data_IF_749780755166
#
_entry.id   IF_749780755166
#
_cell.length_a   1.000
_cell.length_b   1.000
_cell.length_c   1.000
_cell.angle_alpha   90.00
_cell.angle_beta   90.00
_cell.angle_gamma   90.00
#
_symmetry.space_group_name_H-M   'P 1'
#
loop_
_entity.id
_entity.type
_entity.pdbx_description
1 polymer ?
2 non-polymer ?
#
# COMPACT_ATOMS: atom_id res chain seq x y z
N UNK A 1 7.94 3.64 5.68
CA UNK A 1 8.18 5.11 5.58
C UNK A 1 7.10 5.80 4.77
N UNK A 2 7.49 6.80 3.99
CA UNK A 2 6.52 7.54 3.17
C UNK A 2 6.02 6.66 2.06
N UNK A 3 4.74 6.79 1.73
CA UNK A 3 4.19 5.99 0.65
C UNK A 3 4.90 6.39 -0.62
N UNK A 4 5.58 5.44 -1.24
CA UNK A 4 6.33 5.71 -2.46
C UNK A 4 6.15 4.60 -3.47
N UNK A 5 6.99 4.58 -4.50
CA UNK A 5 6.87 3.53 -5.50
C UNK A 5 7.32 2.19 -4.96
N UNK A 6 6.90 1.13 -5.62
CA UNK A 6 7.25 -0.23 -5.23
C UNK A 6 7.33 -1.08 -6.47
N UNK A 7 8.50 -1.67 -6.72
CA UNK A 7 8.64 -2.51 -7.90
C UNK A 7 8.75 -3.98 -7.57
N UNK A 8 7.89 -4.79 -8.18
CA UNK A 8 7.92 -6.21 -7.93
C UNK A 8 8.28 -6.97 -9.20
N UNK A 9 9.00 -8.07 -9.06
CA UNK A 9 9.40 -8.84 -10.23
C UNK A 9 8.57 -10.08 -10.54
N UNK A 10 8.62 -10.48 -11.81
CA UNK A 10 7.93 -11.65 -12.32
C UNK A 10 8.77 -12.84 -12.02
N UNK A 11 8.37 -13.93 -12.64
CA UNK A 11 9.10 -15.18 -12.56
C UNK A 11 9.02 -15.62 -14.02
N UNK A 12 8.79 -14.63 -14.86
CA UNK A 12 8.69 -14.82 -16.30
C UNK A 12 10.10 -15.11 -16.81
N UNK A 13 10.19 -15.69 -18.00
CA UNK A 13 11.48 -16.04 -18.61
C UNK A 13 12.54 -15.00 -18.24
N UNK A 14 12.28 -13.77 -18.65
CA UNK A 14 13.15 -12.64 -18.34
C UNK A 14 12.28 -11.72 -17.50
N UNK A 15 12.33 -11.90 -16.18
CA UNK A 15 11.58 -11.17 -15.15
C UNK A 15 11.21 -9.74 -15.52
N UNK A 16 9.92 -9.45 -15.54
CA UNK A 16 9.45 -8.11 -15.87
C UNK A 16 9.27 -7.32 -14.59
N UNK A 17 9.58 -6.03 -14.65
CA UNK A 17 9.41 -5.19 -13.48
C UNK A 17 8.01 -4.60 -13.47
N UNK A 18 7.33 -4.77 -12.35
CA UNK A 18 5.99 -4.24 -12.19
C UNK A 18 6.09 -3.03 -11.29
N UNK A 19 5.89 -1.85 -11.86
CA UNK A 19 6.02 -0.63 -11.09
C UNK A 19 4.71 -0.16 -10.51
N UNK A 20 4.59 -0.22 -9.18
CA UNK A 20 3.39 0.23 -8.49
C UNK A 20 3.62 1.64 -8.01
N UNK A 21 2.65 2.53 -8.21
CA UNK A 21 2.80 3.90 -7.74
C UNK A 21 1.74 4.17 -6.70
N UNK A 22 1.95 5.18 -5.86
CA UNK A 22 1.00 5.53 -4.82
C UNK A 22 -0.37 5.87 -5.37
N UNK A 23 -1.39 5.54 -4.59
CA UNK A 23 -2.76 5.83 -4.97
C UNK A 23 -3.37 6.60 -3.82
N UNK A 24 -3.23 6.08 -2.61
CA UNK A 24 -3.78 6.76 -1.46
C UNK A 24 -3.54 5.90 -0.23
N UNK A 25 -3.77 6.48 0.94
CA UNK A 25 -3.66 5.75 2.19
C UNK A 25 -4.88 6.15 3.01
N UNK A 26 -5.76 5.18 3.25
CA UNK A 26 -6.98 5.42 4.00
C UNK A 26 -7.00 4.60 5.27
N UNK A 27 -7.20 5.28 6.40
CA UNK A 27 -7.23 4.62 7.70
C UNK A 27 -5.87 4.01 7.99
N UNK A 28 -4.84 4.69 7.51
CA UNK A 28 -3.46 4.29 7.69
C UNK A 28 -3.18 2.95 7.04
N UNK A 29 -3.62 2.85 5.78
CA UNK A 29 -3.45 1.66 4.98
C UNK A 29 -2.99 2.13 3.62
N UNK A 30 -1.67 2.13 3.42
CA UNK A 30 -1.11 2.56 2.17
C UNK A 30 -1.45 1.67 1.02
N UNK A 31 -1.77 2.27 -0.11
CA UNK A 31 -2.09 1.51 -1.29
C UNK A 31 -1.22 2.04 -2.39
N UNK A 32 -0.70 1.13 -3.20
CA UNK A 32 0.15 1.52 -4.28
C UNK A 32 -0.30 0.61 -5.41
N UNK A 33 -0.49 1.17 -6.59
CA UNK A 33 -0.97 0.35 -7.69
C UNK A 33 -0.18 0.42 -8.97
N UNK A 34 -0.29 -0.65 -9.73
CA UNK A 34 0.37 -0.75 -11.02
C UNK A 34 -0.77 -0.66 -11.98
N UNK A 35 -0.80 0.39 -12.79
CA UNK A 35 -1.87 0.51 -13.75
C UNK A 35 -1.51 1.38 -14.92
N UNK A 36 -2.29 1.20 -15.97
CA UNK A 36 -2.15 1.98 -17.17
C UNK A 36 -3.01 3.18 -16.79
N UNK A 37 -3.19 4.15 -17.69
CA UNK A 37 -4.03 5.28 -17.32
C UNK A 37 -5.39 4.94 -16.72
N UNK A 38 -5.97 3.82 -17.15
CA UNK A 38 -7.29 3.43 -16.67
C UNK A 38 -7.35 2.72 -15.32
N UNK A 39 -8.27 3.16 -14.46
CA UNK A 39 -8.52 2.67 -13.10
C UNK A 39 -9.32 1.39 -13.07
N UNK A 40 -9.01 0.45 -13.95
CA UNK A 40 -9.75 -0.79 -13.92
C UNK A 40 -8.87 -2.01 -14.03
N UNK A 41 -9.08 -2.95 -13.12
CA UNK A 41 -8.29 -4.17 -13.12
C UNK A 41 -6.83 -3.87 -12.84
N UNK A 42 -6.58 -2.80 -12.10
CA UNK A 42 -5.21 -2.45 -11.77
C UNK A 42 -4.79 -3.34 -10.62
N UNK A 43 -3.55 -3.82 -10.66
CA UNK A 43 -3.04 -4.67 -9.60
C UNK A 43 -2.73 -3.76 -8.42
N UNK A 44 -3.22 -4.13 -7.25
CA UNK A 44 -3.05 -3.33 -6.06
C UNK A 44 -2.24 -4.03 -4.98
N UNK A 45 -1.44 -3.23 -4.26
CA UNK A 45 -0.64 -3.73 -3.15
C UNK A 45 -0.85 -2.76 -2.01
N UNK A 46 -1.32 -3.26 -0.88
CA UNK A 46 -1.57 -2.40 0.27
C UNK A 46 -0.67 -2.82 1.42
N UNK A 47 -0.30 -1.86 2.26
CA UNK A 47 0.56 -2.14 3.39
C UNK A 47 0.11 -1.31 4.57
N UNK A 48 0.17 -1.90 5.76
CA UNK A 48 -0.27 -1.19 6.96
C UNK A 48 0.44 -1.69 8.20
N UNK A 49 0.39 -0.88 9.26
CA UNK A 49 1.00 -1.23 10.52
C UNK A 49 0.18 -0.67 11.66
N UNK A 50 -0.03 -1.49 12.68
CA UNK A 50 -0.80 -1.05 13.82
C UNK A 50 -0.22 -1.65 15.09
N UNK A 51 -0.37 -0.92 16.19
CA UNK A 51 0.12 -1.39 17.47
C UNK A 51 -1.11 -1.96 18.18
N UNK A 52 -0.96 -3.13 18.78
CA UNK A 52 -2.10 -3.73 19.45
C UNK A 52 -2.21 -3.33 20.89
N UNK A 53 -3.44 -3.30 21.37
CA UNK A 53 -3.76 -2.98 22.75
C UNK A 53 -2.90 -3.80 23.71
N UNK A 54 -2.71 -5.08 23.38
CA UNK A 54 -1.91 -5.99 24.20
C UNK A 54 -0.42 -5.66 24.10
N UNK A 55 -0.08 -4.67 23.27
CA UNK A 55 1.31 -4.25 23.14
C UNK A 55 2.14 -4.94 22.08
N UNK A 56 1.53 -5.28 20.95
CA UNK A 56 2.25 -5.95 19.89
C UNK A 56 2.22 -5.14 18.63
N UNK A 57 3.23 -5.30 17.78
CA UNK A 57 3.21 -4.57 16.53
C UNK A 57 2.77 -5.60 15.53
N UNK A 58 1.85 -5.21 14.66
CA UNK A 58 1.34 -6.12 13.65
C UNK A 58 1.11 -5.40 12.34
N UNK A 59 1.84 -5.81 11.30
CA UNK A 59 1.67 -5.17 10.00
C UNK A 59 1.08 -6.15 9.01
N UNK A 60 0.49 -5.62 7.94
CA UNK A 60 -0.18 -6.45 6.94
C UNK A 60 0.07 -6.06 5.50
N UNK A 61 0.40 -7.05 4.69
CA UNK A 61 0.62 -6.83 3.28
C UNK A 61 -0.47 -7.54 2.51
N UNK A 62 -0.91 -6.92 1.42
CA UNK A 62 -1.95 -7.49 0.58
C UNK A 62 -1.64 -7.16 -0.86
N UNK A 63 -1.53 -8.20 -1.68
CA UNK A 63 -1.27 -8.00 -3.10
C UNK A 63 -2.43 -8.57 -3.87
N UNK A 64 -2.93 -7.81 -4.82
CA UNK A 64 -4.05 -8.27 -5.61
C UNK A 64 -3.77 -8.10 -7.07
N UNK A 65 -3.76 -9.20 -7.80
CA UNK A 65 -3.46 -9.11 -9.21
C UNK A 65 -4.51 -9.70 -10.10
N UNK A 66 -5.35 -8.82 -10.65
CA UNK A 66 -6.44 -9.22 -11.54
C UNK A 66 -5.86 -9.44 -12.93
N UNK A 67 -6.45 -10.37 -13.66
CA UNK A 67 -5.99 -10.65 -15.02
C UNK A 67 -7.00 -9.99 -15.94
N UNK A 68 -6.52 -9.11 -16.80
CA UNK A 68 -7.41 -8.41 -17.71
C UNK A 68 -7.16 -8.74 -19.15
N UNK A 69 -8.25 -8.92 -19.88
CA UNK A 69 -8.18 -9.24 -21.30
C UNK A 69 -9.20 -8.34 -21.98
N UNK A 70 -9.09 -8.19 -23.30
CA UNK A 70 -9.98 -7.32 -24.05
C UNK A 70 -11.28 -7.99 -24.50
N UNK A 71 -12.38 -7.42 -24.05
CA UNK A 71 -13.72 -7.92 -24.33
C UNK A 71 -14.39 -7.09 -25.42
N UNK A 72 -14.43 -7.63 -26.64
CA UNK A 72 -15.04 -6.94 -27.76
C UNK A 72 -16.55 -7.11 -27.83
N UNK A 73 -17.29 -6.01 -27.75
CA UNK A 73 -18.75 -6.06 -27.82
C UNK A 73 -19.31 -5.07 -28.83
N UNK A 74 -19.74 -5.60 -29.97
CA UNK A 74 -20.27 -4.75 -31.02
C UNK A 74 -19.20 -3.75 -31.40
N UNK A 75 -17.98 -4.24 -31.59
CA UNK A 75 -16.88 -3.36 -31.97
C UNK A 75 -16.34 -2.48 -30.86
N UNK A 76 -17.02 -2.46 -29.72
CA UNK A 76 -16.60 -1.65 -28.57
C UNK A 76 -15.63 -2.45 -27.70
N UNK A 77 -14.34 -2.32 -27.98
CA UNK A 77 -13.31 -3.04 -27.22
C UNK A 77 -13.09 -2.41 -25.84
N UNK A 78 -13.34 -3.20 -24.80
CA UNK A 78 -13.17 -2.74 -23.43
C UNK A 78 -12.35 -3.77 -22.66
N UNK A 79 -11.37 -3.31 -21.86
CA UNK A 79 -10.60 -4.28 -21.11
C UNK A 79 -11.46 -4.67 -19.88
N UNK A 80 -11.41 -5.94 -19.51
CA UNK A 80 -12.19 -6.39 -18.38
C UNK A 80 -11.45 -7.46 -17.57
N UNK A 81 -11.85 -7.60 -16.31
CA UNK A 81 -11.25 -8.55 -15.40
C UNK A 81 -11.84 -9.93 -15.57
N UNK A 82 -11.01 -10.89 -15.94
CA UNK A 82 -11.47 -12.26 -16.13
C UNK A 82 -11.39 -13.07 -14.83
N UNK A 83 -10.43 -12.71 -13.97
CA UNK A 83 -10.24 -13.40 -12.69
C UNK A 83 -9.19 -12.68 -11.88
N UNK A 84 -9.17 -12.92 -10.58
CA UNK A 84 -8.18 -12.27 -9.74
C UNK A 84 -7.45 -13.21 -8.79
N UNK A 85 -6.23 -12.84 -8.39
CA UNK A 85 -5.43 -13.65 -7.47
C UNK A 85 -5.11 -12.81 -6.24
N UNK A 86 -5.39 -13.35 -5.06
CA UNK A 86 -5.19 -12.62 -3.82
C UNK A 86 -4.19 -13.26 -2.87
N UNK A 87 -3.51 -12.44 -2.10
CA UNK A 87 -2.56 -12.95 -1.12
C UNK A 87 -2.47 -11.96 0.01
N UNK A 88 -2.29 -12.48 1.22
CA UNK A 88 -2.26 -11.64 2.40
C UNK A 88 -1.29 -12.10 3.46
N UNK A 89 -0.12 -11.48 3.55
CA UNK A 89 0.83 -11.88 4.58
C UNK A 89 0.53 -11.04 5.84
N UNK A 90 0.63 -11.67 7.00
CA UNK A 90 0.36 -11.02 8.28
C UNK A 90 1.52 -11.19 9.26
N UNK A 91 2.21 -10.10 9.56
CA UNK A 91 3.31 -10.18 10.49
C UNK A 91 2.83 -9.70 11.83
N UNK A 92 3.26 -10.39 12.88
CA UNK A 92 2.90 -10.04 14.24
C UNK A 92 4.16 -10.20 15.08
N UNK A 93 4.81 -9.08 15.41
CA UNK A 93 6.03 -9.13 16.20
C UNK A 93 5.80 -8.72 17.63
N UNK A 94 6.78 -9.02 18.47
CA UNK A 94 6.69 -8.67 19.87
C UNK A 94 7.36 -7.33 20.06
N UNK A 95 6.76 -6.48 20.87
CA UNK A 95 7.34 -5.17 21.08
C UNK A 95 8.77 -5.15 21.62
N UNK A 96 9.37 -6.32 21.83
CA UNK A 96 10.72 -6.37 22.36
C UNK A 96 11.68 -7.02 21.40
N UNK A 97 11.18 -7.33 20.20
CA UNK A 97 12.01 -7.97 19.21
C UNK A 97 13.06 -6.98 18.71
N UNK A 98 14.22 -7.49 18.34
CA UNK A 98 15.29 -6.63 17.85
C UNK A 98 15.25 -6.58 16.34
N UNK A 99 15.81 -5.54 15.77
CA UNK A 99 15.80 -5.42 14.33
C UNK A 99 16.28 -6.71 13.68
N UNK A 100 17.40 -7.23 14.14
CA UNK A 100 17.91 -8.45 13.56
C UNK A 100 16.89 -9.58 13.54
N UNK A 101 16.31 -9.89 14.70
CA UNK A 101 15.33 -10.97 14.76
C UNK A 101 14.29 -10.79 13.68
N UNK A 102 13.64 -9.63 13.68
CA UNK A 102 12.60 -9.35 12.70
C UNK A 102 13.11 -9.53 11.29
N UNK A 103 14.26 -8.92 10.97
CA UNK A 103 14.81 -9.06 9.63
C UNK A 103 14.96 -10.53 9.31
N UNK A 104 15.76 -11.23 10.10
CA UNK A 104 15.97 -12.64 9.87
C UNK A 104 14.66 -13.37 9.66
N UNK A 105 13.65 -13.03 10.45
CA UNK A 105 12.35 -13.65 10.33
C UNK A 105 11.86 -13.52 8.90
N UNK A 106 11.63 -12.28 8.48
CA UNK A 106 11.16 -12.02 7.14
C UNK A 106 11.96 -12.82 6.15
N UNK A 107 13.27 -12.64 6.19
CA UNK A 107 14.13 -13.34 5.27
C UNK A 107 13.77 -14.80 5.12
N UNK A 108 13.43 -15.45 6.22
CA UNK A 108 13.08 -16.86 6.17
C UNK A 108 11.77 -17.06 5.46
N UNK A 109 10.70 -16.54 6.05
CA UNK A 109 9.39 -16.67 5.45
C UNK A 109 9.52 -16.35 3.98
N UNK A 110 10.39 -15.40 3.67
CA UNK A 110 10.65 -15.00 2.30
C UNK A 110 11.17 -16.19 1.53
N UNK A 111 12.34 -16.66 1.94
CA UNK A 111 12.99 -17.81 1.31
C UNK A 111 11.99 -18.94 1.06
N UNK A 112 11.09 -19.17 2.00
CA UNK A 112 10.09 -20.22 1.87
C UNK A 112 9.28 -20.14 0.58
N UNK A 113 8.92 -18.93 0.17
CA UNK A 113 8.15 -18.77 -1.07
C UNK A 113 9.20 -18.86 -2.14
N UNK A 114 9.40 -19.99 -2.77
CA UNK A 114 10.45 -19.95 -3.76
C UNK A 114 10.37 -21.03 -4.77
N UNK A 115 10.85 -20.70 -5.95
CA UNK A 115 10.84 -21.62 -7.07
C UNK A 115 11.24 -23.03 -6.65
N UNK A 116 12.37 -23.15 -5.97
CA UNK A 116 12.92 -24.44 -5.57
C UNK A 116 12.46 -25.02 -4.26
N UNK A 117 11.94 -24.20 -3.35
CA UNK A 117 11.48 -24.74 -2.07
C UNK A 117 10.29 -25.67 -2.32
N UNK A 118 10.63 -26.90 -2.69
CA UNK A 118 9.67 -27.94 -3.02
C UNK A 118 8.39 -27.95 -2.21
N UNK A 119 8.50 -28.42 -0.97
CA UNK A 119 7.35 -28.52 -0.09
C UNK A 119 6.34 -27.41 -0.25
N UNK A 120 6.82 -26.19 -0.26
CA UNK A 120 5.96 -25.02 -0.40
C UNK A 120 5.43 -24.81 -1.80
N UNK A 121 6.34 -24.57 -2.74
CA UNK A 121 5.96 -24.33 -4.13
C UNK A 121 4.85 -25.25 -4.63
N UNK A 122 5.13 -26.55 -4.64
CA UNK A 122 4.17 -27.53 -5.11
C UNK A 122 2.76 -27.28 -4.59
N UNK A 123 2.64 -26.54 -3.49
CA UNK A 123 1.32 -26.26 -2.96
C UNK A 123 0.81 -24.88 -3.29
N UNK A 124 1.60 -23.84 -3.02
CA UNK A 124 1.15 -22.50 -3.31
C UNK A 124 1.17 -22.18 -4.79
N UNK A 125 1.74 -23.07 -5.59
CA UNK A 125 1.79 -22.83 -7.03
C UNK A 125 1.08 -23.92 -7.81
N UNK A 126 1.31 -25.16 -7.45
CA UNK A 126 0.65 -26.24 -8.17
C UNK A 126 -0.64 -26.66 -7.51
N UNK A 127 -0.98 -26.03 -6.40
CA UNK A 127 -2.21 -26.37 -5.72
C UNK A 127 -2.32 -27.86 -5.48
N UNK A 128 -1.23 -28.46 -5.01
CA UNK A 128 -1.27 -29.88 -4.71
C UNK A 128 -1.11 -30.02 -3.22
N UNK A 129 -1.82 -30.98 -2.63
CA UNK A 129 -1.76 -31.16 -1.20
C UNK A 129 -0.46 -31.67 -0.62
N UNK A 130 -0.45 -31.85 0.70
CA UNK A 130 0.73 -32.35 1.39
C UNK A 130 0.43 -33.73 1.93
N UNK A 131 1.37 -34.66 1.80
CA UNK A 131 1.14 -36.03 2.24
C UNK A 131 2.36 -36.79 2.76
N UNK B 1 3.69 -32.72 -3.50
CA UNK B 1 4.29 -32.14 -2.26
C UNK B 1 4.21 -33.09 -1.07
N UNK B 2 5.19 -33.98 -0.95
CA UNK B 2 5.20 -34.90 0.17
C UNK B 2 5.93 -34.23 1.32
N UNK B 3 5.37 -34.31 2.52
CA UNK B 3 5.99 -33.68 3.68
C UNK B 3 7.45 -34.05 3.73
N UNK B 4 8.30 -33.05 3.69
CA UNK B 4 9.73 -33.28 3.68
C UNK B 4 10.49 -32.13 4.27
N UNK B 5 11.81 -32.21 4.23
CA UNK B 5 12.63 -31.15 4.78
C UNK B 5 12.47 -29.87 4.00
N UNK B 6 12.47 -28.76 4.74
CA UNK B 6 12.35 -27.43 4.17
C UNK B 6 13.43 -26.61 4.83
N UNK B 7 14.29 -26.00 4.03
CA UNK B 7 15.38 -25.22 4.61
C UNK B 7 15.33 -23.73 4.24
N UNK B 8 15.25 -22.87 5.24
CA UNK B 8 15.15 -21.43 5.03
C UNK B 8 16.40 -20.67 5.47
N UNK B 9 16.73 -19.61 4.73
CA UNK B 9 17.92 -18.82 5.03
C UNK B 9 17.67 -17.55 5.82
N UNK B 10 18.71 -17.08 6.52
CA UNK B 10 18.66 -15.86 7.31
C UNK B 10 18.96 -14.71 6.42
N UNK B 11 19.17 -13.58 7.08
CA UNK B 11 19.57 -12.36 6.41
C UNK B 11 20.78 -11.98 7.24
N UNK B 12 21.31 -12.99 7.92
CA UNK B 12 22.48 -12.83 8.75
C UNK B 12 23.63 -12.56 7.80
N UNK B 13 24.68 -11.91 8.30
CA UNK B 13 25.86 -11.57 7.49
C UNK B 13 26.18 -12.66 6.47
N UNK B 14 26.34 -13.88 6.97
CA UNK B 14 26.62 -15.04 6.13
C UNK B 14 25.46 -15.98 6.35
N UNK B 15 24.37 -15.79 5.60
CA UNK B 15 23.13 -16.56 5.63
C UNK B 15 23.21 -17.93 6.27
N UNK B 16 22.49 -18.12 7.36
CA UNK B 16 22.49 -19.41 8.05
C UNK B 16 21.33 -20.27 7.55
N UNK B 17 21.60 -21.55 7.30
CA UNK B 17 20.56 -22.44 6.82
C UNK B 17 19.74 -23.02 7.97
N UNK B 18 18.46 -22.72 7.98
CA UNK B 18 17.56 -23.24 9.01
C UNK B 18 16.83 -24.43 8.45
N UNK B 19 17.21 -25.61 8.92
CA UNK B 19 16.59 -26.83 8.43
C UNK B 19 15.43 -27.30 9.24
N UNK B 20 14.23 -27.18 8.67
CA UNK B 20 13.04 -27.65 9.35
C UNK B 20 12.81 -29.08 8.87
N UNK B 21 12.47 -29.98 9.78
CA UNK B 21 12.20 -31.35 9.41
C UNK B 21 10.76 -31.68 9.70
N UNK B 22 10.19 -32.60 8.92
CA UNK B 22 8.80 -32.98 9.12
C UNK B 22 8.47 -33.50 10.51
N UNK B 23 7.41 -32.96 11.10
CA UNK B 23 6.96 -33.43 12.40
C UNK B 23 5.76 -34.29 12.08
N UNK B 24 4.74 -33.70 11.46
CA UNK B 24 3.58 -34.49 11.10
C UNK B 24 2.56 -33.73 10.27
N UNK B 25 1.45 -34.42 9.99
CA UNK B 25 0.35 -33.89 9.22
C UNK B 25 -0.87 -34.03 10.10
N UNK B 26 -1.64 -32.97 10.24
CA UNK B 26 -2.82 -33.03 11.08
C UNK B 26 -3.99 -32.32 10.43
N UNK B 27 -5.07 -33.04 10.20
CA UNK B 27 -6.25 -32.45 9.58
C UNK B 27 -5.90 -31.65 8.33
N UNK B 28 -5.01 -32.21 7.53
CA UNK B 28 -4.57 -31.61 6.28
C UNK B 28 -3.77 -30.34 6.43
N UNK B 29 -2.84 -30.39 7.38
CA UNK B 29 -1.95 -29.28 7.67
C UNK B 29 -0.58 -29.87 7.90
N UNK B 30 0.37 -29.50 7.07
CA UNK B 30 1.71 -30.03 7.22
C UNK B 30 2.50 -29.21 8.20
N UNK B 31 3.34 -29.86 8.99
CA UNK B 31 4.16 -29.12 9.95
C UNK B 31 5.59 -29.57 9.84
N UNK B 32 6.48 -28.60 9.68
CA UNK B 32 7.89 -28.90 9.58
C UNK B 32 8.53 -28.09 10.69
N UNK B 33 9.50 -28.68 11.37
CA UNK B 33 10.09 -28.00 12.51
C UNK B 33 11.61 -27.89 12.60
N UNK B 34 12.08 -26.73 13.06
CA UNK B 34 13.50 -26.53 13.26
C UNK B 34 13.59 -26.69 14.76
N UNK B 35 13.74 -27.93 15.21
CA UNK B 35 13.80 -28.19 16.65
C UNK B 35 15.14 -28.58 17.19
N UNK B 36 15.23 -28.43 18.50
CA UNK B 36 16.43 -28.74 19.24
C UNK B 36 16.14 -29.90 20.19
N UNK B 37 14.86 -30.20 20.39
CA UNK B 37 14.50 -31.29 21.28
C UNK B 37 13.36 -30.84 22.18
N UNK B 38 13.53 -29.65 22.73
CA UNK B 38 12.50 -29.09 23.59
C UNK B 38 11.49 -28.37 22.70
N UNK B 39 10.24 -28.80 22.77
CA UNK B 39 9.12 -28.26 22.01
C UNK B 39 8.84 -26.77 22.05
N UNK B 40 9.00 -26.11 23.18
CA UNK B 40 8.69 -24.69 23.14
C UNK B 40 9.72 -23.90 22.36
N UNK B 41 10.89 -24.48 22.19
CA UNK B 41 11.94 -23.79 21.47
C UNK B 41 11.82 -24.01 19.97
N UNK B 42 10.96 -24.94 19.60
CA UNK B 42 10.74 -25.29 18.21
C UNK B 42 10.23 -24.12 17.39
N UNK B 43 10.84 -23.92 16.22
CA UNK B 43 10.39 -22.89 15.30
C UNK B 43 9.60 -23.79 14.36
N UNK B 44 8.36 -23.45 14.08
CA UNK B 44 7.55 -24.30 13.24
C UNK B 44 6.89 -23.67 12.01
N UNK B 45 6.94 -24.42 10.92
CA UNK B 45 6.38 -24.00 9.65
C UNK B 45 5.17 -24.86 9.29
N UNK B 46 4.07 -24.19 9.00
CA UNK B 46 2.81 -24.84 8.67
C UNK B 46 2.43 -24.64 7.21
N UNK B 47 1.65 -25.55 6.65
CA UNK B 47 1.22 -25.42 5.26
C UNK B 47 -0.04 -26.24 4.95
N UNK B 48 -0.99 -25.63 4.25
CA UNK B 48 -2.24 -26.31 3.92
C UNK B 48 -2.82 -25.92 2.57
N UNK B 49 -3.82 -26.68 2.12
CA UNK B 49 -4.46 -26.42 0.85
C UNK B 49 -5.92 -26.83 0.93
N UNK B 50 -6.81 -25.96 0.45
CA UNK B 50 -8.23 -26.26 0.48
C UNK B 50 -8.89 -25.75 -0.77
N UNK B 51 -9.93 -26.45 -1.22
CA UNK B 51 -10.67 -26.00 -2.37
C UNK B 51 -11.90 -25.45 -1.70
N UNK B 52 -12.00 -24.14 -1.67
CA UNK B 52 -13.12 -23.47 -1.04
C UNK B 52 -14.44 -24.01 -1.58
N UNK B 53 -15.49 -23.90 -0.78
CA UNK B 53 -16.82 -24.35 -1.17
C UNK B 53 -17.25 -23.69 -2.48
N UNK B 54 -17.05 -22.37 -2.58
CA UNK B 54 -17.44 -21.64 -3.78
C UNK B 54 -16.44 -21.74 -4.94
N UNK B 55 -15.65 -22.81 -4.97
CA UNK B 55 -14.73 -23.02 -6.09
C UNK B 55 -13.44 -22.23 -6.23
N UNK B 56 -12.84 -21.83 -5.12
CA UNK B 56 -11.58 -21.09 -5.17
C UNK B 56 -10.55 -22.04 -4.59
N UNK B 57 -9.29 -21.68 -4.69
CA UNK B 57 -8.26 -22.53 -4.12
C UNK B 57 -7.44 -21.67 -3.21
N UNK B 58 -7.39 -22.05 -1.94
CA UNK B 58 -6.63 -21.30 -0.95
C UNK B 58 -5.62 -22.21 -0.30
N UNK B 59 -4.44 -21.67 -0.04
CA UNK B 59 -3.42 -22.43 0.66
C UNK B 59 -2.90 -21.47 1.70
N UNK B 60 -2.39 -22.01 2.80
CA UNK B 60 -1.91 -21.15 3.87
C UNK B 60 -0.59 -21.54 4.48
N UNK B 61 0.29 -20.55 4.59
CA UNK B 61 1.59 -20.74 5.18
C UNK B 61 1.61 -20.03 6.51
N UNK B 62 2.31 -20.60 7.49
CA UNK B 62 2.42 -19.96 8.78
C UNK B 62 3.77 -20.32 9.39
N UNK B 63 4.56 -19.29 9.72
CA UNK B 63 5.87 -19.53 10.32
C UNK B 63 5.93 -18.91 11.69
N UNK B 64 6.51 -19.65 12.63
CA UNK B 64 6.63 -19.17 13.98
C UNK B 64 7.99 -19.46 14.57
N UNK B 65 8.66 -18.43 15.06
CA UNK B 65 9.97 -18.64 15.67
C UNK B 65 10.02 -17.93 17.00
N UNK B 66 10.14 -18.71 18.07
CA UNK B 66 10.21 -18.18 19.42
C UNK B 66 11.64 -17.87 19.81
N UNK B 67 11.80 -16.91 20.71
CA UNK B 67 13.12 -16.55 21.20
C UNK B 67 13.08 -17.10 22.60
N UNK B 68 14.09 -17.88 22.96
CA UNK B 68 14.07 -18.48 24.27
C UNK B 68 15.38 -18.54 25.04
N UNK B 69 15.45 -17.79 26.13
CA UNK B 69 16.66 -17.80 26.94
C UNK B 69 16.57 -18.92 27.96
N UNK B 70 17.61 -19.73 27.98
CA UNK B 70 17.68 -20.87 28.88
C UNK B 70 18.69 -20.66 30.01
N UNK B 71 18.15 -20.46 31.20
CA UNK B 71 18.94 -20.26 32.40
C UNK B 71 19.48 -21.61 32.88
N UNK B 72 20.79 -21.72 33.14
CA UNK B 72 21.35 -22.99 33.62
C UNK B 72 21.82 -22.88 35.07
N UNK B 73 21.46 -23.86 35.88
CA UNK B 73 21.85 -23.86 37.28
C UNK B 73 22.31 -25.21 37.79
N UNK B 74 23.58 -25.29 38.18
CA UNK B 74 24.13 -26.53 38.68
C UNK B 74 23.86 -27.70 37.76
N UNK B 75 23.80 -27.41 36.46
CA UNK B 75 23.58 -28.45 35.49
C UNK B 75 22.15 -28.66 35.05
N UNK B 76 21.22 -27.94 35.66
CA UNK B 76 19.82 -28.09 35.29
C UNK B 76 19.32 -26.89 34.52
N UNK B 77 18.83 -27.14 33.31
CA UNK B 77 18.36 -26.08 32.45
C UNK B 77 16.90 -25.69 32.54
N UNK B 78 16.64 -24.39 32.44
CA UNK B 78 15.29 -23.85 32.52
C UNK B 78 14.99 -22.95 31.34
N UNK B 79 14.41 -23.51 30.27
CA UNK B 79 14.08 -22.75 29.07
C UNK B 79 12.84 -21.91 29.30
N UNK B 80 12.83 -20.72 28.69
CA UNK B 80 11.71 -19.80 28.82
C UNK B 80 11.52 -18.99 27.57
N UNK B 81 10.31 -19.04 27.00
CA UNK B 81 10.05 -18.28 25.80
C UNK B 81 9.87 -16.83 26.22
N UNK B 82 10.78 -15.98 25.76
CA UNK B 82 10.72 -14.56 26.12
C UNK B 82 10.04 -13.66 25.11
N UNK B 83 9.69 -14.20 23.96
CA UNK B 83 9.00 -13.45 22.91
C UNK B 83 8.91 -14.28 21.66
N UNK B 84 7.84 -14.09 20.88
CA UNK B 84 7.70 -14.88 19.66
C UNK B 84 7.31 -14.03 18.44
N UNK B 85 7.54 -14.56 17.24
CA UNK B 85 7.21 -13.83 16.03
C UNK B 85 6.38 -14.71 15.09
N UNK B 86 5.32 -14.17 14.51
CA UNK B 86 4.44 -14.96 13.65
C UNK B 86 4.14 -14.38 12.28
N UNK B 87 4.03 -15.23 11.27
CA UNK B 87 3.66 -14.76 9.93
C UNK B 87 2.64 -15.69 9.39
N UNK B 88 1.73 -15.16 8.58
CA UNK B 88 0.70 -15.99 7.99
C UNK B 88 0.37 -15.54 6.58
N UNK B 89 0.96 -16.20 5.60
CA UNK B 89 0.72 -15.88 4.21
C UNK B 89 -0.56 -16.62 3.79
N UNK B 90 -1.45 -15.92 3.08
CA UNK B 90 -2.72 -16.49 2.65
C UNK B 90 -3.04 -16.32 1.17
N UNK B 91 -2.78 -17.37 0.39
CA UNK B 91 -3.07 -17.31 -1.03
C UNK B 91 -4.48 -17.76 -1.35
N UNK B 92 -5.07 -17.13 -2.35
CA UNK B 92 -6.44 -17.43 -2.77
C UNK B 92 -6.51 -17.27 -4.29
N UNK B 93 -6.58 -18.38 -5.02
CA UNK B 93 -6.63 -18.31 -6.48
C UNK B 93 -7.97 -18.66 -7.11
N UNK B 94 -8.09 -18.33 -8.40
CA UNK B 94 -9.29 -18.63 -9.14
C UNK B 94 -9.14 -19.96 -9.84
N UNK B 95 -10.19 -20.77 -9.80
CA UNK B 95 -10.17 -22.09 -10.41
C UNK B 95 -9.77 -22.10 -11.88
N UNK B 96 -9.65 -20.91 -12.47
CA UNK B 96 -9.31 -20.81 -13.89
C UNK B 96 -7.92 -20.25 -14.11
N UNK B 97 -7.19 -20.06 -13.02
CA UNK B 97 -5.86 -19.52 -13.07
C UNK B 97 -4.87 -20.45 -13.76
N UNK B 98 -3.88 -19.86 -14.43
CA UNK B 98 -2.86 -20.63 -15.12
C UNK B 98 -1.77 -20.94 -14.13
N UNK B 99 -1.01 -21.99 -14.38
CA UNK B 99 0.09 -22.30 -13.50
C UNK B 99 0.99 -21.07 -13.58
N UNK B 100 1.32 -20.67 -14.80
CA UNK B 100 2.17 -19.52 -14.99
C UNK B 100 1.69 -18.32 -14.16
N UNK B 101 0.41 -17.97 -14.29
CA UNK B 101 -0.14 -16.83 -13.55
C UNK B 101 0.19 -16.95 -12.07
N UNK B 102 -0.25 -18.04 -11.47
CA UNK B 102 -0.01 -18.25 -10.05
C UNK B 102 1.44 -18.04 -9.72
N UNK B 103 2.30 -18.80 -10.39
CA UNK B 103 3.74 -18.69 -10.16
C UNK B 103 4.16 -17.24 -10.08
N UNK B 104 3.86 -16.49 -11.14
CA UNK B 104 4.21 -15.08 -11.17
C UNK B 104 3.68 -14.33 -9.98
N UNK B 105 2.43 -14.59 -9.63
CA UNK B 105 1.83 -13.93 -8.49
C UNK B 105 2.76 -14.13 -7.30
N UNK B 106 2.98 -15.38 -6.94
CA UNK B 106 3.86 -15.71 -5.83
C UNK B 106 5.13 -14.91 -5.91
N UNK B 107 5.87 -15.13 -6.99
CA UNK B 107 7.12 -14.44 -7.18
C UNK B 107 7.06 -12.94 -6.94
N UNK B 108 5.91 -12.34 -7.24
CA UNK B 108 5.79 -10.92 -7.05
C UNK B 108 5.73 -10.57 -5.60
N UNK B 109 4.76 -11.13 -4.88
CA UNK B 109 4.67 -10.81 -3.47
C UNK B 109 5.92 -11.26 -2.77
N UNK B 110 6.56 -12.29 -3.32
CA UNK B 110 7.79 -12.75 -2.71
C UNK B 110 8.75 -11.57 -2.77
N UNK B 111 8.98 -11.07 -3.97
CA UNK B 111 9.87 -9.95 -4.21
C UNK B 111 9.55 -8.77 -3.30
N UNK B 112 8.29 -8.62 -2.93
CA UNK B 112 7.90 -7.51 -2.08
C UNK B 112 8.64 -7.55 -0.75
N UNK B 113 8.72 -8.72 -0.14
CA UNK B 113 9.44 -8.84 1.13
C UNK B 113 10.87 -8.75 0.71
N UNK B 114 11.64 -7.77 1.18
CA UNK B 114 13.00 -7.76 0.70
C UNK B 114 13.78 -6.55 1.13
N UNK B 115 14.96 -6.80 1.65
CA UNK B 115 15.83 -5.74 2.13
C UNK B 115 15.73 -4.40 1.40
N UNK B 116 15.88 -4.43 0.08
CA UNK B 116 15.85 -3.20 -0.70
C UNK B 116 14.49 -2.60 -1.01
N UNK B 117 13.46 -3.42 -1.09
CA UNK B 117 12.14 -2.88 -1.37
C UNK B 117 11.75 -2.03 -0.15
N UNK B 118 12.17 -0.77 -0.18
CA UNK B 118 11.96 0.17 0.91
C UNK B 118 10.58 0.28 1.51
N UNK B 119 9.64 0.77 0.73
CA UNK B 119 8.28 0.92 1.24
C UNK B 119 7.87 -0.18 2.20
N UNK B 120 8.07 -1.42 1.77
CA UNK B 120 7.71 -2.57 2.58
C UNK B 120 8.62 -2.79 3.77
N UNK B 121 9.91 -2.91 3.50
CA UNK B 121 10.88 -3.17 4.56
C UNK B 121 10.75 -2.26 5.78
N UNK B 122 10.83 -0.95 5.58
CA UNK B 122 10.73 -0.01 6.69
C UNK B 122 9.55 -0.26 7.59
N UNK B 123 8.61 -1.07 7.11
CA UNK B 123 7.43 -1.37 7.90
C UNK B 123 7.40 -2.78 8.46
N UNK B 124 7.67 -3.78 7.64
CA UNK B 124 7.63 -5.13 8.15
C UNK B 124 8.91 -5.51 8.89
N UNK B 125 9.88 -4.61 8.92
CA UNK B 125 11.12 -4.90 9.62
C UNK B 125 11.46 -3.80 10.60
N UNK B 126 11.35 -2.55 10.16
CA UNK B 126 11.69 -1.44 11.04
C UNK B 126 10.48 -0.93 11.80
N UNK B 127 9.33 -1.48 11.50
CA UNK B 127 8.11 -1.09 12.18
C UNK B 127 7.82 0.40 12.13
N UNK B 128 7.86 0.96 10.94
CA UNK B 128 7.54 2.37 10.77
C UNK B 128 6.17 2.33 10.11
N UNK B 129 5.38 3.37 10.30
CA UNK B 129 4.08 3.38 9.67
C UNK B 129 4.20 3.89 8.25
N UNK B 130 3.07 4.15 7.62
CA UNK B 130 3.09 4.68 6.27
C UNK B 130 2.46 6.05 6.32
N UNK B 131 3.11 7.02 5.69
CA UNK B 131 2.59 8.38 5.70
C UNK B 131 2.83 9.14 4.41
N UNK C 1 1.13 12.07 -4.74
CA UNK C 1 0.22 13.11 -4.20
C UNK C 1 0.35 13.15 -2.69
N UNK C 2 1.58 13.37 -2.23
CA UNK C 2 1.84 13.48 -0.80
C UNK C 2 1.54 14.91 -0.43
N UNK C 3 0.78 15.12 0.65
CA UNK C 3 0.48 16.49 1.04
C UNK C 3 1.83 17.19 1.09
N UNK C 4 1.93 18.30 0.37
CA UNK C 4 3.17 19.03 0.30
C UNK C 4 2.90 20.47 -0.04
N UNK C 5 3.96 21.24 -0.24
CA UNK C 5 3.79 22.64 -0.57
C UNK C 5 3.13 22.80 -1.92
N UNK C 6 2.38 23.89 -2.07
CA UNK C 6 1.72 24.22 -3.31
C UNK C 6 1.93 25.69 -3.58
N UNK C 7 2.62 26.02 -4.66
CA UNK C 7 2.89 27.41 -5.00
C UNK C 7 2.03 27.90 -6.14
N UNK C 8 1.33 29.02 -5.92
CA UNK C 8 0.46 29.57 -6.95
C UNK C 8 0.82 31.01 -7.34
N UNK C 9 1.04 31.23 -8.63
CA UNK C 9 1.37 32.56 -9.15
C UNK C 9 0.09 33.37 -9.29
N UNK C 10 0.17 34.68 -9.07
CA UNK C 10 -1.01 35.51 -9.24
C UNK C 10 -0.82 36.28 -10.54
N UNK C 11 -1.75 37.17 -10.89
CA UNK C 11 -1.63 37.91 -12.14
C UNK C 11 -1.14 39.33 -11.90
N UNK C 12 -0.25 39.51 -10.93
CA UNK C 12 0.27 40.83 -10.63
C UNK C 12 1.22 41.27 -11.74
N UNK C 13 1.57 42.56 -11.74
CA UNK C 13 2.47 43.14 -12.73
C UNK C 13 3.58 42.14 -13.00
N UNK C 14 4.36 41.87 -11.96
CA UNK C 14 5.44 40.92 -12.03
C UNK C 14 5.05 39.83 -11.02
N UNK C 15 4.24 38.87 -11.47
CA UNK C 15 3.70 37.72 -10.72
C UNK C 15 4.41 37.30 -9.45
N UNK C 16 3.65 37.28 -8.36
CA UNK C 16 4.15 36.88 -7.05
C UNK C 16 3.85 35.41 -6.79
N UNK C 17 4.71 34.78 -5.99
CA UNK C 17 4.50 33.38 -5.67
C UNK C 17 3.82 33.26 -4.32
N UNK C 18 2.65 32.64 -4.29
CA UNK C 18 1.96 32.43 -3.04
C UNK C 18 2.24 31.00 -2.64
N UNK C 19 2.90 30.84 -1.49
CA UNK C 19 3.27 29.52 -1.04
C UNK C 19 2.38 28.92 0.02
N UNK C 20 1.56 27.95 -0.36
CA UNK C 20 0.67 27.30 0.60
C UNK C 20 1.36 26.11 1.21
N UNK C 21 1.46 26.10 2.53
CA UNK C 21 2.12 25.02 3.24
C UNK C 21 1.11 24.10 3.87
N UNK C 22 1.31 22.79 3.72
CA UNK C 22 0.38 21.82 4.30
C UNK C 22 0.06 22.09 5.76
N UNK C 23 -1.20 21.82 6.12
CA UNK C 23 -1.65 22.00 7.47
C UNK C 23 -2.16 20.69 8.02
N UNK C 24 -3.02 20.03 7.27
CA UNK C 24 -3.53 18.76 7.76
C UNK C 24 -4.33 17.98 6.74
N UNK C 25 -4.81 16.83 7.17
CA UNK C 25 -5.59 15.96 6.32
C UNK C 25 -6.74 15.41 7.12
N UNK C 26 -7.95 15.89 6.83
CA UNK C 26 -9.12 15.41 7.54
C UNK C 26 -10.10 14.73 6.60
N UNK C 27 -10.38 13.46 6.87
CA UNK C 27 -11.31 12.68 6.07
C UNK C 27 -10.88 12.63 4.63
N UNK C 28 -9.57 12.49 4.42
CA UNK C 28 -9.05 12.43 3.08
C UNK C 28 -9.34 13.72 2.32
N UNK C 29 -8.94 14.82 2.96
CA UNK C 29 -9.09 16.16 2.41
C UNK C 29 -7.88 16.95 2.84
N UNK C 30 -6.98 17.20 1.89
CA UNK C 30 -5.78 17.94 2.22
C UNK C 30 -6.04 19.42 2.32
N UNK C 31 -5.22 20.12 3.08
CA UNK C 31 -5.37 21.56 3.21
C UNK C 31 -3.99 22.16 3.25
N UNK C 32 -3.74 23.12 2.38
CA UNK C 32 -2.46 23.79 2.38
C UNK C 32 -2.81 25.22 2.66
N UNK C 33 -1.89 25.97 3.27
CA UNK C 33 -2.19 27.33 3.62
C UNK C 33 -1.10 28.38 3.46
N UNK C 34 -1.42 29.44 2.74
CA UNK C 34 -0.47 30.54 2.59
C UNK C 34 -0.79 31.41 3.78
N UNK C 35 0.14 31.46 4.72
CA UNK C 35 -0.09 32.26 5.90
C UNK C 35 0.92 33.35 6.06
N UNK C 36 0.43 34.54 6.32
CA UNK C 36 1.30 35.66 6.57
C UNK C 36 1.61 35.42 8.04
N UNK C 37 2.42 36.28 8.66
CA UNK C 37 2.70 36.08 10.08
C UNK C 37 1.45 35.83 10.92
N UNK C 38 0.43 36.67 10.75
CA UNK C 38 -0.81 36.53 11.50
C UNK C 38 -1.76 35.57 10.83
N UNK C 39 -2.07 34.47 11.51
CA UNK C 39 -2.96 33.44 11.01
C UNK C 39 -4.40 33.85 10.97
N UNK C 40 -4.73 34.95 10.32
CA UNK C 40 -6.14 35.28 10.29
C UNK C 40 -6.58 35.55 8.88
N UNK C 41 -5.67 36.15 8.11
CA UNK C 41 -5.98 36.43 6.73
C UNK C 41 -5.43 35.31 5.90
N UNK C 42 -5.09 34.22 6.57
CA UNK C 42 -4.55 33.06 5.89
C UNK C 42 -5.49 32.56 4.81
N UNK C 43 -4.92 32.30 3.64
CA UNK C 43 -5.67 31.80 2.50
C UNK C 43 -5.53 30.29 2.54
N UNK C 44 -6.65 29.59 2.38
CA UNK C 44 -6.63 28.14 2.43
C UNK C 44 -6.98 27.50 1.10
N UNK C 45 -6.33 26.38 0.82
CA UNK C 45 -6.60 25.63 -0.39
C UNK C 45 -6.76 24.17 -0.04
N UNK C 46 -7.93 23.61 -0.36
CA UNK C 46 -8.20 22.22 -0.04
C UNK C 46 -8.35 21.41 -1.31
N UNK C 47 -8.05 20.12 -1.21
CA UNK C 47 -8.13 19.21 -2.34
C UNK C 47 -8.59 17.85 -1.85
N UNK C 48 -9.41 17.18 -2.65
CA UNK C 48 -9.91 15.87 -2.27
C UNK C 48 -10.38 15.05 -3.45
N UNK C 49 -10.29 13.73 -3.27
CA UNK C 49 -10.70 12.79 -4.30
C UNK C 49 -11.46 11.68 -3.62
N UNK C 50 -12.50 11.20 -4.27
CA UNK C 50 -13.29 10.12 -3.72
C UNK C 50 -13.85 9.33 -4.90
N UNK C 51 -13.85 8.01 -4.77
CA UNK C 51 -14.36 7.15 -5.82
C UNK C 51 -15.81 6.82 -5.52
N UNK C 52 -16.71 7.27 -6.38
CA UNK C 52 -18.13 6.99 -6.18
C UNK C 52 -18.44 5.52 -6.27
N UNK C 53 -19.59 5.15 -5.74
CA UNK C 53 -20.05 3.77 -5.75
C UNK C 53 -20.44 3.35 -7.16
N UNK C 54 -20.93 4.31 -7.94
CA UNK C 54 -21.35 4.04 -9.30
C UNK C 54 -20.21 4.12 -10.31
N UNK C 55 -18.99 3.88 -9.84
CA UNK C 55 -17.83 3.87 -10.72
C UNK C 55 -17.40 5.17 -11.37
N UNK C 56 -17.14 6.17 -10.55
CA UNK C 56 -16.68 7.45 -11.06
C UNK C 56 -15.68 8.00 -10.07
N UNK C 57 -14.94 9.01 -10.49
CA UNK C 57 -13.99 9.62 -9.60
C UNK C 57 -14.33 11.09 -9.54
N UNK C 58 -14.40 11.64 -8.35
CA UNK C 58 -14.72 13.05 -8.22
C UNK C 58 -13.71 13.83 -7.40
N UNK C 59 -13.02 14.76 -8.05
CA UNK C 59 -12.06 15.59 -7.36
C UNK C 59 -12.73 16.90 -7.01
N UNK C 60 -12.24 17.56 -5.97
CA UNK C 60 -12.83 18.81 -5.54
C UNK C 60 -11.79 19.79 -5.02
N UNK C 61 -11.64 20.90 -5.73
CA UNK C 61 -10.69 21.90 -5.31
C UNK C 61 -11.41 23.11 -4.75
N UNK C 62 -10.88 23.65 -3.66
CA UNK C 62 -11.44 24.85 -3.05
C UNK C 62 -10.32 25.80 -2.72
N UNK C 63 -10.51 27.06 -3.07
CA UNK C 63 -9.52 28.07 -2.77
C UNK C 63 -10.23 29.21 -2.10
N UNK C 64 -9.73 29.63 -0.96
CA UNK C 64 -10.33 30.74 -0.24
C UNK C 64 -9.27 31.77 0.05
N UNK C 65 -9.53 33.00 -0.37
CA UNK C 65 -8.55 34.05 -0.16
C UNK C 65 -9.22 35.29 0.40
N UNK C 66 -9.10 35.49 1.72
CA UNK C 66 -9.67 36.63 2.42
C UNK C 66 -8.78 37.85 2.28
N UNK C 67 -9.38 39.02 2.51
CA UNK C 67 -8.64 40.27 2.43
C UNK C 67 -8.67 40.92 3.80
N UNK C 68 -7.50 41.33 4.28
CA UNK C 68 -7.40 41.94 5.58
C UNK C 68 -6.99 43.39 5.61
N UNK C 69 -7.66 44.16 6.45
CA UNK C 69 -7.37 45.56 6.62
C UNK C 69 -7.34 45.81 8.12
N UNK C 70 -6.55 46.79 8.54
CA UNK C 70 -6.47 47.09 9.96
C UNK C 70 -7.55 48.05 10.41
N UNK C 71 -8.41 47.53 11.28
CA UNK C 71 -9.54 48.24 11.84
C UNK C 71 -9.10 48.87 13.15
N UNK C 72 -9.19 50.19 13.26
CA UNK C 72 -8.80 50.88 14.48
C UNK C 72 -9.99 51.30 15.34
N UNK C 73 -10.00 50.86 16.59
CA UNK C 73 -11.11 51.20 17.50
C UNK C 73 -10.64 51.72 18.85
N UNK C 74 -10.80 53.01 19.08
CA UNK C 74 -10.39 53.58 20.34
C UNK C 74 -8.91 53.31 20.52
N UNK C 75 -8.14 53.54 19.47
CA UNK C 75 -6.70 53.34 19.52
C UNK C 75 -6.24 51.90 19.42
N UNK C 76 -7.18 50.97 19.41
CA UNK C 76 -6.84 49.57 19.32
C UNK C 76 -6.79 49.07 17.89
N UNK C 77 -5.58 48.93 17.37
CA UNK C 77 -5.38 48.45 16.01
C UNK C 77 -5.57 46.95 15.97
N UNK C 78 -6.44 46.49 15.08
CA UNK C 78 -6.72 45.06 14.96
C UNK C 78 -6.91 44.65 13.51
N UNK C 79 -6.14 43.68 13.03
CA UNK C 79 -6.34 43.27 11.64
C UNK C 79 -7.61 42.44 11.52
N UNK C 80 -8.45 42.75 10.53
CA UNK C 80 -9.69 42.00 10.32
C UNK C 80 -10.00 41.70 8.87
N UNK C 81 -10.85 40.70 8.66
CA UNK C 81 -11.25 40.29 7.33
C UNK C 81 -12.41 41.13 6.88
N UNK C 82 -12.21 41.92 5.83
CA UNK C 82 -13.28 42.78 5.35
C UNK C 82 -14.11 42.13 4.25
N UNK C 83 -13.55 41.13 3.58
CA UNK C 83 -14.24 40.41 2.51
C UNK C 83 -13.45 39.20 2.08
N UNK C 84 -14.14 38.19 1.56
CA UNK C 84 -13.44 36.99 1.10
C UNK C 84 -13.87 36.55 -0.29
N UNK C 85 -13.00 35.83 -0.98
CA UNK C 85 -13.33 35.37 -2.32
C UNK C 85 -13.18 33.85 -2.33
N UNK C 86 -14.16 33.18 -2.91
CA UNK C 86 -14.17 31.72 -2.94
C UNK C 86 -14.28 31.13 -4.33
N UNK C 87 -13.70 29.96 -4.53
CA UNK C 87 -13.80 29.29 -5.81
C UNK C 87 -13.83 27.79 -5.54
N UNK C 88 -14.54 27.06 -6.40
CA UNK C 88 -14.68 25.63 -6.21
C UNK C 88 -14.72 24.84 -7.51
N UNK C 89 -13.62 24.21 -7.86
CA UNK C 89 -13.55 23.42 -9.06
C UNK C 89 -13.97 21.99 -8.73
N UNK C 90 -14.83 21.39 -9.55
CA UNK C 90 -15.34 20.04 -9.33
C UNK C 90 -15.19 19.11 -10.54
N UNK C 91 -14.30 18.15 -10.45
CA UNK C 91 -14.12 17.21 -11.55
C UNK C 91 -14.93 15.95 -11.33
N UNK C 92 -15.27 15.29 -12.43
CA UNK C 92 -16.05 14.06 -12.41
C UNK C 92 -15.68 13.20 -13.61
N UNK C 93 -14.76 12.27 -13.43
CA UNK C 93 -14.35 11.41 -14.52
C UNK C 93 -15.01 10.05 -14.49
N UNK C 94 -15.06 9.40 -15.64
CA UNK C 94 -15.65 8.07 -15.71
C UNK C 94 -14.55 7.10 -15.39
N UNK C 95 -14.85 6.16 -14.49
CA UNK C 95 -13.86 5.17 -14.09
C UNK C 95 -13.14 4.52 -15.26
N UNK C 96 -13.72 4.60 -16.45
CA UNK C 96 -13.12 4.00 -17.63
C UNK C 96 -12.27 4.94 -18.44
N UNK C 97 -12.13 6.17 -17.96
CA UNK C 97 -11.36 7.19 -18.67
C UNK C 97 -9.88 6.91 -18.67
N UNK C 98 -9.20 7.35 -19.73
CA UNK C 98 -7.78 7.17 -19.84
C UNK C 98 -7.05 8.39 -19.33
N UNK C 99 -5.80 8.21 -18.92
CA UNK C 99 -5.03 9.32 -18.43
C UNK C 99 -5.05 10.47 -19.42
N UNK C 100 -4.67 10.20 -20.66
CA UNK C 100 -4.65 11.27 -21.65
C UNK C 100 -5.96 12.05 -21.65
N UNK C 101 -7.08 11.34 -21.76
CA UNK C 101 -8.36 12.02 -21.76
C UNK C 101 -8.45 13.01 -20.60
N UNK C 102 -8.25 12.51 -19.40
CA UNK C 102 -8.32 13.35 -18.21
C UNK C 102 -7.37 14.53 -18.31
N UNK C 103 -6.12 14.26 -18.66
CA UNK C 103 -5.15 15.34 -18.77
C UNK C 103 -5.68 16.42 -19.69
N UNK C 104 -5.91 16.06 -20.95
CA UNK C 104 -6.42 17.03 -21.91
C UNK C 104 -7.60 17.80 -21.36
N UNK C 105 -8.54 17.09 -20.74
CA UNK C 105 -9.72 17.73 -20.15
C UNK C 105 -9.25 18.87 -19.27
N UNK C 106 -8.52 18.54 -18.21
CA UNK C 106 -8.02 19.56 -17.30
C UNK C 106 -7.40 20.67 -18.11
N UNK C 107 -6.37 20.31 -18.87
CA UNK C 107 -5.70 21.30 -19.69
C UNK C 107 -6.62 22.28 -20.37
N UNK C 108 -7.71 21.79 -20.94
CA UNK C 108 -8.65 22.65 -21.63
C UNK C 108 -9.34 23.62 -20.71
N UNK C 109 -10.04 23.11 -19.71
CA UNK C 109 -10.72 24.01 -18.81
C UNK C 109 -9.75 24.91 -18.10
N UNK C 110 -8.51 24.47 -18.01
CA UNK C 110 -7.51 25.30 -17.37
C UNK C 110 -7.31 26.49 -18.30
N UNK C 111 -6.97 26.17 -19.55
CA UNK C 111 -6.73 27.19 -20.57
C UNK C 111 -7.92 28.15 -20.70
N UNK C 112 -9.08 27.75 -20.19
CA UNK C 112 -10.23 28.63 -20.30
C UNK C 112 -10.16 29.77 -19.31
N UNK C 113 -9.51 29.55 -18.18
CA UNK C 113 -9.41 30.59 -17.17
C UNK C 113 -8.47 31.69 -17.63
N UNK C 114 -7.60 31.35 -18.57
CA UNK C 114 -6.62 32.28 -19.10
C UNK C 114 -7.22 33.69 -19.20
N UNK C 115 -6.37 34.69 -19.05
CA UNK C 115 -6.79 36.08 -19.07
C UNK C 115 -7.16 36.64 -20.44
N UNK C 116 -6.68 36.02 -21.50
CA UNK C 116 -6.96 36.50 -22.84
C UNK C 116 -8.20 35.88 -23.44
N UNK C 117 -8.72 34.82 -22.81
CA UNK C 117 -9.93 34.18 -23.31
C UNK C 117 -11.09 35.08 -22.89
N UNK C 118 -11.34 36.08 -23.71
CA UNK C 118 -12.37 37.08 -23.43
C UNK C 118 -13.71 36.56 -22.94
N UNK C 119 -14.28 35.59 -23.63
CA UNK C 119 -15.58 35.11 -23.23
C UNK C 119 -15.74 34.91 -21.74
N UNK C 120 -14.82 34.19 -21.11
CA UNK C 120 -14.92 33.94 -19.69
C UNK C 120 -14.33 35.04 -18.83
N UNK C 121 -13.14 35.51 -19.20
CA UNK C 121 -12.49 36.53 -18.41
C UNK C 121 -13.42 37.70 -18.12
N UNK C 122 -14.01 38.26 -19.16
CA UNK C 122 -14.92 39.39 -18.99
C UNK C 122 -16.07 39.05 -18.04
N UNK C 123 -16.06 37.83 -17.49
CA UNK C 123 -17.13 37.43 -16.58
C UNK C 123 -16.59 37.08 -15.21
N UNK C 124 -15.64 36.17 -15.15
CA UNK C 124 -15.09 35.77 -13.87
C UNK C 124 -14.14 36.81 -13.30
N UNK C 125 -13.80 37.84 -14.09
CA UNK C 125 -12.92 38.89 -13.59
C UNK C 125 -13.70 40.21 -13.57
N UNK C 126 -14.10 40.68 -14.75
CA UNK C 126 -14.92 41.90 -14.82
C UNK C 126 -16.28 41.22 -14.74
N UNK C 127 -17.12 41.63 -13.80
CA UNK C 127 -18.37 40.93 -13.65
C UNK C 127 -19.45 41.09 -14.72
N UNK C 128 -19.13 40.75 -15.96
CA UNK C 128 -20.12 40.85 -17.03
C UNK C 128 -20.83 39.53 -17.23
N UNK C 129 -22.00 39.60 -17.85
CA UNK C 129 -22.77 38.40 -18.12
C UNK C 129 -22.54 38.05 -19.58
N UNK C 130 -23.44 37.31 -20.21
CA UNK C 130 -23.25 36.98 -21.62
C UNK C 130 -24.41 37.53 -22.46
N UNK C 131 -24.13 37.90 -23.71
CA UNK C 131 -25.15 38.51 -24.58
C UNK C 131 -24.93 38.48 -26.12
#
# INVERSE_FOLDING_TARGET
>A
AQLQNLVLKDREATPNDHTFVPRDIRDNVGEVVESTGVPIGESRFTISLRKTSNGRYKSTLKLVVPVVQSQTVNGIVTPVVVRTSYVTVDFDYDARSTTKERNNFVGMIADALKADKMLVHDTIVNLQGVY
>B
AQLQNLVLKDREATPNDHTFVPRDIRDNVGEVVESTGVPIGESRFTISLRKTSNGRYKSTLKLVVPVVQSQTVNGIVTPVVVRTSYVTVDFDYDARSTTKERNNFVGMIADALKADKMLVHDTIVNLQGVY
>C
AQLQNLVLKDREATPNDHTFVPRDIRDNVGEVVESTGVPIGESRFTISLRKTSNGRYKSTLKLVVPVVQSQTVNGIVTPVVVRTSYVTVDFDYDARSTTKERNNFVGMIADALKADKMLVHDTIVNLQGVY
#
